data_IF_187906972023
#
_entry.id   IF_187906972023
#
_cell.length_a   1.000
_cell.length_b   1.000
_cell.length_c   1.000
_cell.angle_alpha   90.00
_cell.angle_beta   90.00
_cell.angle_gamma   90.00
#
_symmetry.space_group_name_H-M   'P 1'
#
loop_
_entity.id
_entity.type
_entity.pdbx_description
1 polymer ?
#
# COMPACT_ATOMS: atom_id res chain seq x y z
N UNK A 1 5.63 13.85 -12.16
CA UNK A 1 4.96 15.13 -12.44
C UNK A 1 3.93 14.61 -13.87
N UNK A 2 4.18 14.19 -14.92
CA UNK A 2 3.34 13.97 -16.29
C UNK A 2 2.13 12.99 -15.82
N UNK A 3 1.72 12.60 -14.98
CA UNK A 3 0.58 11.79 -14.27
C UNK A 3 -0.21 12.47 -13.61
N UNK A 4 -0.21 14.00 -13.22
CA UNK A 4 -0.08 14.93 -12.63
C UNK A 4 -0.13 15.37 -11.56
N UNK A 5 0.48 14.41 -10.64
CA UNK A 5 1.07 14.35 -9.36
C UNK A 5 2.23 15.31 -9.35
N UNK A 6 2.50 16.40 -9.13
CA UNK A 6 3.28 17.18 -8.39
C UNK A 6 4.16 17.26 -7.20
N UNK A 7 4.67 16.46 -7.00
CA UNK A 7 5.49 15.51 -6.14
C UNK A 7 7.04 15.91 -6.55
N UNK A 8 7.97 16.46 -5.86
CA UNK A 8 8.99 16.70 -5.69
C UNK A 8 9.86 16.99 -4.46
N UNK A 9 11.42 16.59 -4.44
CA UNK A 9 12.50 17.47 -3.21
C UNK A 9 11.66 18.18 -2.22
N UNK A 10 10.59 19.34 -2.36
CA UNK A 10 10.36 20.07 -1.56
C UNK A 10 8.48 20.48 -1.34
N UNK A 11 8.82 19.79 -2.20
CA UNK A 11 6.38 19.70 -2.32
C UNK A 11 5.92 18.03 -2.22
N UNK A 12 5.12 17.32 -1.57
CA UNK A 12 4.88 16.33 -1.36
C UNK A 12 3.12 16.04 -1.34
N UNK A 13 2.41 15.28 -1.05
CA UNK A 13 1.28 14.64 -1.02
C UNK A 13 0.34 14.99 -0.53
N UNK A 14 0.61 16.13 0.43
CA UNK A 14 -0.11 16.54 1.85
C UNK A 14 -1.48 17.26 1.03
N UNK A 15 -0.96 18.37 -0.10
CA UNK A 15 -2.40 19.35 -0.52
C UNK A 15 -3.51 18.40 -1.05
N UNK A 16 -3.13 16.91 -1.48
CA UNK A 16 -4.09 15.81 -1.96
C UNK A 16 -4.91 15.34 -0.94
N UNK A 17 -4.21 14.64 -0.21
CA UNK A 17 -4.55 14.04 1.43
C UNK A 17 -5.21 14.92 2.30
N UNK A 18 -5.11 16.34 2.16
CA UNK A 18 -5.88 17.51 2.83
C UNK A 18 -6.79 17.82 2.21
N UNK A 19 -7.07 17.75 0.74
CA UNK A 19 -8.38 18.01 0.10
C UNK A 19 -9.38 16.79 0.61
N UNK A 20 -8.89 15.51 0.25
CA UNK A 20 -9.60 14.44 0.75
C UNK A 20 -9.92 14.34 2.07
N UNK A 21 -9.10 14.48 2.73
CA UNK A 21 -9.93 14.88 4.34
C UNK A 21 -11.47 15.61 5.10
N UNK A 22 -10.93 16.85 4.06
CA UNK A 22 -12.30 18.06 4.02
C UNK A 22 -13.29 17.07 3.71
N UNK A 23 -13.59 16.58 3.01
CA UNK A 23 -14.18 15.25 2.61
C UNK A 23 -14.66 13.97 3.23
N UNK A 24 -13.67 13.54 4.51
CA UNK A 24 -14.00 12.71 4.99
C UNK A 24 -13.98 11.17 4.32
N UNK A 25 -12.84 11.22 2.95
CA UNK A 25 -12.87 10.64 2.19
C UNK A 25 -11.63 9.26 2.61
N UNK A 26 -11.40 8.39 2.01
CA UNK A 26 -9.83 7.26 2.12
C UNK A 26 -9.34 7.28 1.25
N UNK A 27 -8.02 6.91 1.42
CA UNK A 27 -7.05 7.03 -0.08
C UNK A 27 -6.44 5.81 0.20
N UNK A 28 -6.30 5.27 -1.68
CA UNK A 28 -6.29 4.42 -2.23
C UNK A 28 -4.99 4.01 -2.55
N UNK A 29 -4.10 2.80 -2.61
CA UNK A 29 -2.52 2.75 -3.16
C UNK A 29 -2.30 1.38 -3.46
N UNK A 30 -1.85 0.84 -4.90
CA UNK A 30 -1.23 -0.11 -4.97
C UNK A 30 -0.03 -0.73 -4.81
N UNK A 31 0.40 0.36 -4.19
CA UNK A 31 2.13 -0.03 -4.13
C UNK A 31 2.93 -0.89 -2.99
N UNK A 32 1.84 -1.67 -2.42
CA UNK A 32 2.35 -2.14 -1.28
C UNK A 32 3.30 -3.31 -1.18
N UNK A 33 2.96 -4.18 -2.33
CA UNK A 33 3.41 -5.47 -2.71
C UNK A 33 5.01 -5.09 -3.48
N UNK A 34 5.20 -3.73 -3.75
CA UNK A 34 6.48 -3.24 -4.54
C UNK A 34 7.62 -3.47 -3.33
N UNK A 35 8.71 -3.95 -3.73
CA UNK A 35 10.06 -3.60 -2.81
C UNK A 35 11.29 -2.63 -4.24
N UNK A 36 11.80 -2.08 -3.65
CA UNK A 36 12.31 -1.25 -4.49
C UNK A 36 13.78 -1.96 -4.91
N UNK A 37 14.28 -3.18 -4.01
CA UNK A 37 15.03 -4.24 -4.77
C UNK A 37 14.88 -4.74 -5.82
N UNK A 38 13.42 -5.08 -6.15
CA UNK A 38 12.88 -5.65 -7.61
C UNK A 38 12.50 -4.56 -8.65
N UNK A 39 13.11 -3.49 -8.10
CA UNK A 39 13.07 -2.45 -9.48
C UNK A 39 14.01 -2.82 -10.46
N UNK A 40 13.47 -2.43 -11.99
CA UNK A 40 14.79 -2.50 -12.79
C UNK A 40 15.47 -1.19 -13.05
N UNK A 41 14.62 -0.04 -12.57
CA UNK A 41 14.92 1.55 -12.76
C UNK A 41 15.61 1.65 -11.36
N UNK A 42 17.00 2.07 -11.27
CA UNK A 42 17.43 2.29 -9.60
C UNK A 42 16.54 3.82 -9.63
N UNK A 43 16.28 5.00 -10.24
CA UNK A 43 15.24 5.66 -9.60
C UNK A 43 13.84 5.76 -9.57
N UNK A 44 13.77 4.35 -9.36
CA UNK A 44 12.52 3.79 -8.89
C UNK A 44 12.05 3.46 -7.19
N UNK A 45 11.87 4.13 -6.77
CA UNK A 45 11.54 3.99 -5.51
C UNK A 45 10.12 3.57 -4.42
N UNK A 46 9.78 2.36 -4.77
CA UNK A 46 7.72 2.26 -4.49
C UNK A 46 7.80 2.51 -3.13
N UNK A 47 8.91 1.68 -2.22
CA UNK A 47 9.02 1.99 -0.38
C UNK A 47 8.91 3.42 -0.22
N UNK A 48 9.53 4.04 -0.87
CA UNK A 48 9.60 5.59 -0.46
C UNK A 48 8.92 6.33 -0.64
N UNK A 49 7.92 6.06 -1.92
CA UNK A 49 6.79 6.48 -2.42
C UNK A 49 5.41 6.50 -1.72
N UNK A 50 6.12 5.26 -1.03
CA UNK A 50 4.69 4.39 0.16
C UNK A 50 4.87 5.32 1.36
N UNK A 51 6.15 5.31 1.91
CA UNK A 51 5.90 6.14 2.99
C UNK A 51 5.90 7.79 3.00
N UNK A 52 6.00 8.24 1.98
CA UNK A 52 5.51 9.91 2.03
C UNK A 52 4.09 9.50 1.62
N UNK A 53 2.84 8.75 1.30
CA UNK A 53 2.01 8.63 0.83
C UNK A 53 1.02 8.41 2.49
N UNK A 54 1.66 7.85 3.25
CA UNK A 54 1.35 6.97 4.51
C UNK A 54 1.14 8.28 5.60
N UNK A 55 2.66 9.05 5.31
CA UNK A 55 2.92 10.32 6.33
C UNK A 55 1.94 11.12 5.78
N UNK A 56 1.08 11.72 4.44
CA UNK A 56 0.40 12.60 4.30
C UNK A 56 -1.13 12.23 4.73
N UNK A 57 -1.01 10.72 4.44
CA UNK A 57 -2.23 10.11 4.69
C UNK A 57 -2.71 10.38 6.63
N UNK A 58 -1.62 10.05 7.26
CA UNK A 58 -1.83 10.33 8.60
C UNK A 58 -1.52 11.74 9.38
N UNK A 59 -1.56 12.64 8.48
CA UNK A 59 -1.66 14.28 9.08
C UNK A 59 -3.24 14.57 8.48
N UNK A 60 -3.35 14.04 7.76
CA UNK A 60 -4.97 14.21 7.65
C UNK A 60 -6.21 13.03 8.57
N UNK A 61 -5.57 12.38 9.15
CA UNK A 61 -6.36 11.15 9.51
C UNK A 61 -6.96 10.24 8.09
N UNK A 62 -6.41 10.48 7.27
CA UNK A 62 -7.33 9.24 5.98
C UNK A 62 -6.97 7.94 6.67
N UNK A 63 -8.36 6.75 6.34
CA UNK A 63 -8.29 5.70 6.15
C UNK A 63 -7.34 5.20 4.95
N UNK A 64 -6.16 4.45 5.07
CA UNK A 64 -5.52 3.94 3.86
C UNK A 64 -6.23 2.58 3.92
N UNK A 65 -6.58 2.60 2.09
CA UNK A 65 -6.60 1.01 1.79
C UNK A 65 -5.31 1.13 0.81
N UNK A 66 -4.66 -0.48 1.33
CA UNK A 66 -4.01 -0.95 0.17
C UNK A 66 -4.31 -1.88 -0.91
N UNK A 67 -4.04 -1.97 -2.56
CA UNK A 67 -4.16 -2.72 -3.25
C UNK A 67 -2.60 -3.27 -3.64
N UNK A 68 -2.88 -4.77 -3.67
CA UNK A 68 -2.14 -5.79 -4.53
C UNK A 68 -2.09 -4.90 -6.41
N UNK A 69 -0.77 -4.59 -6.46
CA UNK A 69 -0.35 -4.26 -7.99
C UNK A 69 -0.44 -5.51 -9.18
N UNK A 70 0.29 -6.40 -8.80
CA UNK A 70 -0.23 -7.30 -9.25
C UNK A 70 -0.44 -8.68 -8.97
N UNK A 71 -1.23 -9.40 -9.32
CA UNK A 71 -1.21 -10.88 -8.60
C UNK A 71 -0.84 -11.89 -8.87
N UNK A 72 0.25 -11.52 -8.09
CA UNK A 72 1.51 -12.81 -8.11
C UNK A 72 0.88 -13.29 -6.17
N UNK A 73 0.56 -14.07 -6.05
CA UNK A 73 0.38 -14.99 -4.35
C UNK A 73 1.87 -15.45 -4.25
N UNK A 74 2.79 -14.98 -4.31
CA UNK A 74 4.51 -14.94 -3.99
C UNK A 74 4.63 -15.04 -2.66
N UNK A 75 5.73 -16.02 -2.22
CA UNK A 75 5.66 -15.34 -0.57
C UNK A 75 6.56 -13.96 -0.60
N UNK A 76 7.05 -13.36 -1.02
CA UNK A 76 8.04 -12.33 -0.91
C UNK A 76 7.19 -10.92 -1.09
N UNK A 77 6.36 -10.71 -2.33
CA UNK A 77 4.95 -10.06 -1.96
C UNK A 77 4.22 -9.58 -1.17
N UNK A 78 3.53 -11.46 -0.26
CA UNK A 78 2.71 -11.32 0.68
C UNK A 78 3.38 -10.76 1.74
N UNK A 79 5.10 -10.98 2.20
CA UNK A 79 5.63 -10.45 3.05
C UNK A 79 5.87 -8.82 3.48
N UNK A 80 6.33 -8.64 1.77
CA UNK A 80 6.50 -7.00 1.30
C UNK A 80 5.09 -6.77 2.05
N UNK A 81 4.00 -6.80 1.30
CA UNK A 81 2.58 -6.41 2.09
C UNK A 81 2.41 -6.08 3.17
N UNK A 82 2.84 -7.17 4.22
CA UNK A 82 3.16 -6.93 5.43
C UNK A 82 3.91 -6.28 6.27
N UNK A 83 5.14 -6.48 5.85
CA UNK A 83 5.71 -5.10 6.27
C UNK A 83 5.94 -3.86 5.72
N UNK A 84 5.22 -3.64 4.90
CA UNK A 84 4.79 -2.30 4.65
C UNK A 84 3.47 -1.91 5.07
N UNK A 85 2.38 -2.82 5.57
CA UNK A 85 1.31 -2.43 6.16
C UNK A 85 2.50 -1.85 7.93
N UNK A 86 3.42 -2.81 8.54
CA UNK A 86 3.36 -2.34 9.68
C UNK A 86 3.43 -0.99 10.17
N UNK A 87 4.27 -0.52 8.53
CA UNK A 87 4.66 1.38 8.99
C UNK A 87 3.90 1.86 9.15
N UNK A 88 2.56 1.76 8.29
CA UNK A 88 1.63 2.24 8.93
C UNK A 88 1.11 2.08 10.30
N UNK A 89 0.65 0.78 10.86
CA UNK A 89 0.41 0.70 12.40
C UNK A 89 1.14 1.29 13.40
N UNK A 90 2.28 1.28 12.96
CA UNK A 90 3.45 1.32 14.00
C UNK A 90 3.14 3.14 14.58
N UNK A 91 2.90 3.10 15.95
CA UNK A 91 3.20 4.07 16.63
C UNK A 91 1.64 5.23 17.12
N UNK A 92 0.54 4.92 16.06
CA UNK A 92 -0.55 5.64 16.39
C UNK A 92 -1.74 4.55 16.64
N UNK A 93 -2.68 5.00 18.08
CA UNK A 93 -4.18 4.68 18.10
C UNK A 93 -5.16 5.19 17.09
N UNK A 94 -5.30 4.66 16.12
CA UNK A 94 -6.86 5.37 14.96
C UNK A 94 -6.54 5.38 13.83
N UNK A 95 -5.66 4.44 13.47
CA UNK A 95 -5.36 4.86 11.65
C UNK A 95 -6.51 3.25 11.25
N UNK A 96 -6.82 3.17 10.28
CA UNK A 96 -7.79 2.23 9.71
C UNK A 96 -6.85 1.87 8.24
N UNK A 97 -5.87 0.84 8.22
CA UNK A 97 -5.44 0.42 7.55
C UNK A 97 -6.60 -1.04 6.93
N UNK A 98 -6.60 -1.03 5.80
CA UNK A 98 -6.98 -2.45 5.30
C UNK A 98 -6.84 -2.48 3.72
N UNK A 99 -7.08 -3.65 2.88
CA UNK A 99 -6.52 -4.36 1.72
C UNK A 99 -7.54 -4.81 1.06
N UNK A 100 -6.98 -4.87 -0.04
CA UNK A 100 -8.59 -5.13 -1.22
C UNK A 100 -7.05 -6.02 -1.97
N UNK A 101 -7.41 -7.20 -2.15
CA UNK A 101 -7.19 -8.50 -3.10
C UNK A 101 -7.56 -8.27 -4.53
N UNK A 102 -7.07 -8.03 -5.46
CA UNK A 102 -7.28 -7.96 -7.17
C UNK A 102 -6.72 -8.82 -7.49
N UNK A 103 -7.09 -9.50 -8.23
CA UNK A 103 -8.58 -10.07 -8.33
C UNK A 103 -8.72 -11.46 -8.06
N UNK A 104 -9.90 -11.75 -7.35
CA UNK A 104 -10.19 -13.26 -7.40
C UNK A 104 -10.43 -13.86 -8.77
N UNK A 105 -9.60 -14.52 -8.78
CA UNK A 105 -9.94 -15.47 -9.80
C UNK A 105 -9.75 -17.18 -9.40
N UNK A 106 -9.92 -18.33 -10.60
CA UNK A 106 -9.59 -19.79 -10.19
C UNK A 106 -8.66 -19.98 -9.79
N UNK A 107 -7.62 -19.04 -10.31
CA UNK A 107 -6.26 -19.67 -9.56
C UNK A 107 -5.96 -19.49 -8.00
N UNK A 108 -6.33 -18.59 -7.29
CA UNK A 108 -6.50 -18.02 -6.18
C UNK A 108 -6.73 -19.32 -4.98
N UNK A 109 -7.79 -20.38 -5.91
CA UNK A 109 -7.93 -21.85 -5.23
C UNK A 109 -7.22 -22.63 -5.32
N UNK A 110 -6.42 -22.49 -6.10
CA UNK A 110 -5.20 -24.00 -6.07
C UNK A 110 -4.87 -24.01 -4.55
N UNK A 111 -4.36 -25.10 -4.12
CA UNK A 111 -4.07 -25.51 -2.98
C UNK A 111 -3.18 -24.75 -2.27
N UNK A 112 -1.33 -24.72 -3.33
CA UNK A 112 -1.06 -23.69 -3.05
C UNK A 112 -0.90 -22.51 -2.68
N UNK A 113 -1.71 -22.22 -3.46
CA UNK A 113 -2.26 -20.42 -3.74
C UNK A 113 -3.06 -20.02 -2.40
N UNK A 114 -3.85 -21.11 -2.15
CA UNK A 114 -5.18 -21.11 -0.96
C UNK A 114 -4.25 -20.74 0.47
N UNK A 115 -3.10 -21.48 0.54
CA UNK A 115 -2.00 -21.57 1.63
C UNK A 115 -1.45 -20.29 1.88
N UNK A 116 -1.28 -19.91 0.80
CA UNK A 116 -0.39 -18.96 1.13
C UNK A 116 -1.48 -17.31 1.35
N UNK A 117 -2.82 -17.32 0.87
CA UNK A 117 -3.27 -16.66 0.99
C UNK A 117 -4.25 -16.49 2.03
N UNK A 118 -4.30 -17.54 3.14
CA UNK A 118 -4.63 -18.17 4.28
C UNK A 118 -3.11 -17.63 5.56
N UNK A 119 -2.65 -17.61 5.05
CA UNK A 119 -1.34 -17.15 5.97
C UNK A 119 -1.42 -15.76 5.98
N UNK A 120 -1.43 -15.12 4.70
CA UNK A 120 -1.49 -13.62 4.89
C UNK A 120 -2.47 -12.95 5.54
N UNK A 121 -3.87 -13.57 5.11
CA UNK A 121 -4.77 -12.82 6.22
C UNK A 121 -4.53 -13.26 7.56
N UNK A 122 -4.16 -14.20 8.10
CA UNK A 122 -3.55 -13.90 9.44
C UNK A 122 -2.63 -13.15 9.49
N UNK A 123 -1.94 -13.01 8.91
CA UNK A 123 -0.43 -12.13 9.05
C UNK A 123 -1.35 -10.16 9.52
N UNK A 124 -2.21 -10.31 8.61
CA UNK A 124 -3.14 -9.23 9.05
C UNK A 124 -3.96 -8.80 9.75
N UNK A 125 -4.54 -10.09 10.13
CA UNK A 125 -5.78 -9.64 11.28
C UNK A 125 -4.61 -9.41 12.70
#
# INVERSE_FOLDING_TARGET
LTAGYYNTLIRDYLPVAGMLGRFRMSLCCTCFDMGDVEQINPESSPEGFLKQLIYAARMFNLPLAGEISVTRLNDASLKQIVKSSMLYTDGLHGHSLSFNFVRMNKNLFDSHNWTHLTRFVRQMS
#
